data_IF_005082191858
#
_entry.id   IF_005082191858
#
_cell.length_a   1.000
_cell.length_b   1.000
_cell.length_c   1.000
_cell.angle_alpha   90.00
_cell.angle_beta   90.00
_cell.angle_gamma   90.00
#
_symmetry.space_group_name_H-M   'P 1'
#
loop_
_entity.id
_entity.type
_entity.pdbx_description
1 polymer ?
#
# COMPACT_ATOMS: atom_id res chain seq x y z
N UNK A 1 -2.16 -34.81 -30.61
CA UNK A 1 -0.84 -33.93 -30.11
C UNK A 1 -1.22 -32.47 -30.86
N UNK A 2 -2.08 -31.28 -29.52
CA UNK A 2 -2.73 -30.05 -30.12
C UNK A 2 -0.93 -29.26 -30.63
N UNK A 3 -0.85 -29.35 -31.66
CA UNK A 3 -0.11 -27.95 -32.40
C UNK A 3 -0.82 -26.86 -32.35
N UNK A 4 -0.31 -26.08 -31.22
CA UNK A 4 -0.83 -24.75 -31.04
C UNK A 4 -0.18 -24.21 -32.18
N UNK A 5 -0.85 -23.65 -33.09
CA UNK A 5 0.18 -22.70 -34.21
C UNK A 5 -0.28 -21.54 -33.61
N UNK A 6 0.92 -21.11 -32.74
CA UNK A 6 1.34 -20.27 -32.12
C UNK A 6 1.16 -18.88 -32.88
N UNK A 7 1.45 -19.26 -34.25
CA UNK A 7 1.31 -18.04 -35.37
C UNK A 7 -0.10 -17.56 -35.40
N UNK A 8 -1.27 -17.85 -35.62
CA UNK A 8 -2.34 -17.60 -35.90
C UNK A 8 -2.95 -16.09 -34.77
N UNK A 9 -3.01 -15.07 -35.83
CA UNK A 9 -3.18 -13.69 -35.10
C UNK A 9 -4.43 -13.86 -34.42
N UNK A 10 -5.63 -14.63 -33.92
CA UNK A 10 -6.70 -14.91 -33.15
C UNK A 10 -5.97 -15.24 -31.95
N UNK A 11 -4.68 -15.81 -31.71
CA UNK A 11 -4.02 -16.75 -30.36
C UNK A 11 -3.84 -15.10 -29.34
N UNK A 12 -3.22 -14.27 -30.33
CA UNK A 12 -2.61 -13.08 -29.49
C UNK A 12 -3.58 -12.14 -29.35
N UNK A 13 -5.40 -12.59 -30.09
CA UNK A 13 -5.84 -11.70 -29.66
C UNK A 13 -6.62 -11.91 -28.59
N UNK A 14 -6.86 -13.10 -28.39
CA UNK A 14 -7.27 -13.99 -27.27
C UNK A 14 -6.46 -13.49 -25.76
N UNK A 15 -5.18 -13.95 -26.09
CA UNK A 15 -4.16 -13.41 -24.91
C UNK A 15 -4.35 -11.85 -24.57
N UNK A 16 -4.63 -10.89 -25.51
CA UNK A 16 -4.62 -9.68 -25.12
C UNK A 16 -6.11 -9.08 -24.31
N UNK A 17 -6.65 -9.95 -25.09
CA UNK A 17 -8.32 -9.61 -24.23
C UNK A 17 -8.30 -10.47 -23.19
N UNK A 18 -7.36 -11.66 -22.71
CA UNK A 18 -7.69 -12.71 -21.42
C UNK A 18 -7.04 -11.25 -20.34
N UNK A 19 -5.62 -11.15 -20.75
CA UNK A 19 -5.06 -9.60 -20.05
C UNK A 19 -5.95 -8.38 -19.74
N UNK A 20 -6.55 -8.01 -20.60
CA UNK A 20 -7.83 -7.29 -20.49
C UNK A 20 -8.74 -6.69 -19.24
N UNK A 21 -9.86 -8.38 -19.66
CA UNK A 21 -10.53 -8.62 -18.66
C UNK A 21 -9.81 -8.87 -17.14
N UNK A 22 -8.55 -9.62 -16.84
CA UNK A 22 -7.74 -9.71 -15.84
C UNK A 22 -7.60 -8.40 -14.70
N UNK A 23 -7.05 -7.49 -15.65
CA UNK A 23 -7.19 -5.99 -15.84
C UNK A 23 -8.11 -5.16 -15.47
N UNK A 24 -9.45 -5.81 -15.94
CA UNK A 24 -10.77 -4.88 -15.51
C UNK A 24 -10.99 -5.46 -14.14
N UNK A 25 -11.07 -6.59 -13.82
CA UNK A 25 -11.41 -7.28 -12.51
C UNK A 25 -10.36 -6.90 -11.76
N UNK A 26 -9.19 -6.69 -11.50
CA UNK A 26 -8.02 -6.21 -10.52
C UNK A 26 -8.61 -4.24 -10.93
N UNK A 27 -9.18 -3.55 -11.09
CA UNK A 27 -8.98 -2.18 -11.37
C UNK A 27 -10.47 -2.42 -10.50
N UNK A 28 -11.78 -2.84 -10.98
CA UNK A 28 -12.59 -3.19 -9.65
C UNK A 28 -11.96 -3.21 -7.95
N UNK A 29 -11.47 -4.73 -8.19
CA UNK A 29 -10.89 -4.66 -6.96
C UNK A 29 -10.35 -3.58 -5.73
N UNK A 30 -9.48 -3.04 -6.83
CA UNK A 30 -8.34 -1.89 -6.27
C UNK A 30 -9.53 -0.85 -5.88
N UNK A 31 -10.57 -0.11 -6.55
CA UNK A 31 -11.97 0.77 -6.05
C UNK A 31 -12.18 0.38 -4.66
N UNK A 32 -12.51 -1.11 -4.27
CA UNK A 32 -13.30 -1.90 -3.18
C UNK A 32 -12.59 -1.80 -2.41
N UNK A 33 -11.00 -1.93 -2.43
CA UNK A 33 -9.83 -2.38 -1.44
C UNK A 33 -9.09 -1.37 -0.78
N UNK A 34 -8.91 -0.41 -1.78
CA UNK A 34 -8.10 0.42 -1.83
C UNK A 34 -8.69 1.79 -0.89
N UNK A 35 -8.11 2.27 0.62
CA UNK A 35 -8.86 3.01 1.51
C UNK A 35 -9.18 4.74 1.29
N UNK A 36 -8.32 4.91 0.24
CA UNK A 36 -7.99 6.48 -0.57
C UNK A 36 -8.57 6.50 -1.81
N UNK A 37 -9.03 7.49 -2.49
CA UNK A 37 -9.63 7.84 -3.35
C UNK A 37 -8.13 8.05 -4.66
N UNK A 38 -7.65 8.58 -3.71
CA UNK A 38 -5.95 9.07 -4.94
C UNK A 38 -5.51 7.42 -4.84
N UNK A 39 -5.58 6.48 -4.15
CA UNK A 39 -4.65 4.98 -4.15
C UNK A 39 -5.53 4.50 -5.34
N UNK A 40 -6.71 4.66 -5.10
CA UNK A 40 -7.82 3.97 -6.21
C UNK A 40 -7.72 3.84 -7.48
N UNK A 41 -7.70 5.10 -7.60
CA UNK A 41 -7.26 5.37 -9.16
C UNK A 41 -5.97 5.60 -9.43
N UNK A 42 -4.94 5.31 -9.06
CA UNK A 42 -3.71 5.59 -9.39
C UNK A 42 -3.20 3.90 -9.27
N UNK A 43 -4.90 2.75 -8.96
CA UNK A 43 -4.28 1.76 -9.35
C UNK A 43 -5.41 1.16 -10.49
N UNK A 44 -6.73 1.96 -10.47
CA UNK A 44 -7.59 1.29 -11.37
C UNK A 44 -6.99 1.84 -12.49
N UNK A 45 -6.42 3.25 -12.86
CA UNK A 45 -6.53 3.62 -14.23
C UNK A 45 -5.27 3.14 -15.09
N UNK A 46 -4.53 2.32 -14.84
CA UNK A 46 -3.65 1.66 -15.22
C UNK A 46 -3.61 0.10 -15.61
N UNK A 47 -4.78 -0.73 -14.68
CA UNK A 47 -4.91 -1.50 -14.60
C UNK A 47 -6.38 -1.72 -15.54
N UNK A 48 -6.74 -0.65 -16.03
CA UNK A 48 -8.15 -0.77 -17.62
C UNK A 48 -7.33 -0.59 -18.54
N UNK A 49 -6.06 0.58 -18.79
CA UNK A 49 -5.40 1.34 -20.07
C UNK A 49 -4.42 0.25 -20.39
N UNK A 50 -4.08 -0.02 -19.90
CA UNK A 50 -2.52 -0.69 -19.53
C UNK A 50 -2.08 -1.48 -18.83
N UNK A 51 -2.93 -2.85 -19.20
CA UNK A 51 -3.04 -4.12 -17.52
C UNK A 51 -1.78 -4.77 -18.13
N UNK A 52 -0.78 -4.84 -19.20
CA UNK A 52 0.06 -5.95 -19.62
C UNK A 52 1.33 -5.24 -18.59
N UNK A 53 1.28 -4.10 -18.42
CA UNK A 53 2.78 -3.42 -17.68
C UNK A 53 2.05 -3.22 -15.99
N UNK A 54 0.96 -3.32 -15.66
CA UNK A 54 0.29 -2.72 -14.71
C UNK A 54 -0.20 -4.06 -13.89
N UNK A 55 -0.94 -5.30 -14.22
CA UNK A 55 -1.73 -6.28 -13.59
C UNK A 55 -0.27 -6.96 -12.58
N UNK A 56 0.97 -6.76 -13.61
CA UNK A 56 2.12 -7.72 -12.69
C UNK A 56 2.55 -7.08 -11.20
N UNK A 57 2.71 -5.62 -11.22
CA UNK A 57 3.14 -4.79 -10.42
C UNK A 57 1.63 -4.71 -9.53
N UNK A 58 0.42 -4.95 -9.70
CA UNK A 58 -0.50 -4.70 -8.93
C UNK A 58 -0.88 -5.98 -8.15
N UNK A 59 -0.82 -7.37 -8.91
CA UNK A 59 -0.39 -8.50 -7.93
C UNK A 59 0.49 -8.60 -6.84
N UNK A 60 1.82 -8.03 -7.10
CA UNK A 60 2.48 -7.71 -6.29
C UNK A 60 2.42 -7.28 -4.88
N UNK A 61 2.06 -5.88 -5.25
CA UNK A 61 1.64 -4.84 -4.49
C UNK A 61 0.61 -4.03 -4.45
N UNK A 62 -0.63 -4.54 -4.84
CA UNK A 62 -1.99 -4.07 -4.72
C UNK A 62 -2.50 -3.76 -3.42
N UNK A 63 -2.09 -4.75 -2.82
CA UNK A 63 -3.10 -5.01 -1.28
C UNK A 63 -1.87 -4.83 -0.10
N UNK A 64 -0.63 -5.72 -1.14
CA UNK A 64 -0.02 -6.16 0.53
C UNK A 64 0.83 -4.86 0.98
N UNK A 65 1.35 -3.96 0.04
CA UNK A 65 2.38 -2.56 0.66
C UNK A 65 1.55 -2.06 1.53
N UNK A 66 0.34 -2.00 1.72
CA UNK A 66 -0.38 -0.81 2.66
C UNK A 66 -0.59 -1.58 4.04
N UNK A 67 -0.65 -2.86 3.73
CA UNK A 67 -1.27 -3.73 5.00
C UNK A 67 0.05 -3.64 5.91
N UNK A 68 1.18 -3.82 5.58
CA UNK A 68 2.27 -4.08 5.71
C UNK A 68 3.13 -2.49 6.24
N UNK A 69 2.98 -1.39 5.78
CA UNK A 69 3.27 -0.25 6.21
C UNK A 69 2.34 0.21 7.23
N UNK A 70 0.97 0.16 7.56
CA UNK A 70 -0.01 0.15 8.20
C UNK A 70 0.60 -0.94 9.86
N UNK A 71 0.69 -1.68 9.53
CA UNK A 71 0.94 -2.88 10.63
C UNK A 71 2.53 -2.33 11.28
N UNK A 72 3.31 -1.78 10.21
CA UNK A 72 4.85 -1.07 10.93
C UNK A 72 4.39 0.15 11.79
N UNK A 73 3.65 0.95 10.98
CA UNK A 73 3.25 2.26 11.76
C UNK A 73 2.30 1.86 13.09
N UNK A 74 1.62 1.30 13.50
CA UNK A 74 0.98 0.32 14.45
C UNK A 74 2.33 -0.14 15.69
N UNK A 75 3.04 -0.88 15.05
CA UNK A 75 3.93 -1.84 16.26
C UNK A 75 4.75 0.03 16.19
N UNK A 76 5.30 1.02 15.37
CA UNK A 76 6.10 1.92 15.51
C UNK A 76 5.32 2.57 16.98
N UNK A 77 3.72 2.63 16.45
CA UNK A 77 3.08 3.18 17.58
C UNK A 77 3.31 3.04 18.79
N UNK A 78 2.90 1.73 19.34
CA UNK A 78 3.03 0.79 20.44
C UNK A 78 4.23 1.34 20.63
N UNK A 79 5.49 1.04 19.96
CA UNK A 79 6.92 0.97 21.39
C UNK A 79 7.23 2.34 21.35
N UNK A 80 6.66 3.22 20.63
CA UNK A 80 6.71 4.80 21.17
C UNK A 80 5.68 5.55 22.47
N UNK A 81 4.78 4.80 22.41
CA UNK A 81 3.71 5.16 23.81
C UNK A 81 4.64 3.97 25.00
N UNK A 82 4.89 2.75 24.55
CA UNK A 82 5.88 2.12 25.87
C UNK A 82 6.85 3.19 26.24
N UNK A 83 7.42 3.26 25.50
CA UNK A 83 8.69 4.26 26.32
C UNK A 83 8.50 5.51 26.55
N UNK A 84 7.60 6.03 25.82
CA UNK A 84 7.02 7.64 26.92
C UNK A 84 6.28 7.30 28.13
N UNK A 85 5.62 6.07 28.15
CA UNK A 85 5.23 5.62 29.82
C UNK A 85 6.35 4.94 30.59
N UNK A 86 7.09 4.56 29.78
CA UNK A 86 8.48 4.34 30.54
C UNK A 86 9.46 5.20 31.07
N UNK A 87 9.02 6.73 30.54
CA UNK A 87 10.42 7.91 30.43
C UNK A 87 9.62 8.33 32.15
N UNK A 88 10.25 8.36 32.92
CA UNK A 88 10.14 9.33 34.20
C UNK A 88 10.67 10.84 34.12
N UNK A 89 9.48 11.24 33.58
CA UNK A 89 9.95 12.97 33.08
C UNK A 89 9.92 13.76 34.61
N UNK A 90 9.55 12.85 35.48
CA UNK A 90 9.48 13.85 37.04
C UNK A 90 11.00 14.85 37.23
N UNK A 91 11.95 14.33 36.92
CA UNK A 91 13.43 15.04 37.07
C UNK A 91 13.53 16.30 36.32
N UNK A 92 12.89 16.70 35.05
CA UNK A 92 12.82 17.20 34.08
C UNK A 92 12.14 18.88 34.63
N UNK A 93 11.02 18.04 35.45
CA UNK A 93 9.94 19.26 35.38
C UNK A 93 10.29 20.16 36.56
N UNK A 94 10.81 19.09 37.64
CA UNK A 94 11.49 19.98 39.35
C UNK A 94 12.93 20.46 38.32
N UNK A 95 13.68 19.92 37.87
CA UNK A 95 14.66 20.92 37.24
C UNK A 95 14.34 22.27 36.33
N UNK A 96 12.82 22.33 35.59
CA UNK A 96 12.59 23.16 34.99
C UNK A 96 12.16 24.03 36.12
N UNK A 97 11.12 23.68 36.83
CA UNK A 97 10.31 24.81 38.21
C UNK A 97 11.95 24.81 38.81
N UNK A 98 12.62 24.45 38.75
CA UNK A 98 14.07 25.00 39.92
C UNK A 98 14.73 26.66 39.22
N UNK A 99 14.56 26.32 37.79
CA UNK A 99 15.60 27.18 36.63
C UNK A 99 14.14 28.76 36.84
N UNK A 100 13.10 27.99 37.07
CA UNK A 100 12.22 29.04 37.08
C UNK A 100 11.80 30.13 38.29
N UNK A 101 12.54 28.90 39.56
CA UNK A 101 12.61 30.24 40.99
C UNK A 101 13.60 30.74 40.75
N UNK A 102 15.27 30.38 40.38
CA UNK A 102 16.13 31.30 40.37
C UNK A 102 16.08 32.66 39.50
N UNK A 103 15.31 32.77 38.23
CA UNK A 103 15.24 33.90 37.61
C UNK A 103 13.96 34.50 38.48
N UNK A 104 13.57 34.62 39.22
CA UNK A 104 12.45 35.36 40.23
C UNK A 104 13.49 36.11 41.38
#
# INVERSE_FOLDING_TARGET
MFHMDYHDPYFFGYVLGFIHLLGTGAAIHALLTVRTSQGAIAWAMPLLFIPYFTLLPYLIFGRSSFDAYIKARREANKEMRAAIGSLNWRPWIEEAVAARRSDA
#
